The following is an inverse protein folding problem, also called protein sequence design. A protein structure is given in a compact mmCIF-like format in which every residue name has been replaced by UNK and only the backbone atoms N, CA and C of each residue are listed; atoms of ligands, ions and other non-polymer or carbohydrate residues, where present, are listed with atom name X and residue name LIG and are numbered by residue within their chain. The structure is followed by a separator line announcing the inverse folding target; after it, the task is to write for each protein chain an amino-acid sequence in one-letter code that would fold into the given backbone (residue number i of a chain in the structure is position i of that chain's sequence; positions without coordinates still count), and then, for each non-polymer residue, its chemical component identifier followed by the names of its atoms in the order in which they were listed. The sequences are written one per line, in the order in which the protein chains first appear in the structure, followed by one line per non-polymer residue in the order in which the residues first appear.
data_IF_574707127370
#
_entry.id   IF_574707127370
#
_cell.length_a   1.000
_cell.length_b   1.000
_cell.length_c   1.000
_cell.angle_alpha   90.00
_cell.angle_beta   90.00
_cell.angle_gamma   90.00
#
_symmetry.space_group_name_H-M   'P 1'
#
loop_
_entity.id
_entity.type
_entity.pdbx_description
1 polymer ?
#
# COMPACT_ATOMS: atom_id res chain seq x y z
N UNK A 1 -9.00 30.90 -46.79
CA UNK A 1 -9.43 30.13 -47.21
C UNK A 1 -9.09 28.92 -47.35
N UNK A 2 -10.10 27.81 -46.64
CA UNK A 2 -11.39 27.87 -45.92
C UNK A 2 -11.40 26.57 -45.25
N UNK A 3 -11.80 26.44 -43.73
CA UNK A 3 -13.00 25.62 -43.52
C UNK A 3 -13.04 24.08 -44.27
N UNK A 4 -13.37 23.07 -43.41
CA UNK A 4 -13.92 22.90 -41.72
C UNK A 4 -14.36 21.41 -41.50
N UNK A 5 -14.26 20.95 -40.43
CA UNK A 5 -15.01 20.35 -40.07
C UNK A 5 -15.07 19.94 -38.60
N UNK A 6 -16.59 20.40 -38.47
CA UNK A 6 -17.42 20.31 -36.70
C UNK A 6 -17.50 18.97 -36.48
N UNK A 7 -18.00 18.47 -35.27
CA UNK A 7 -19.09 18.72 -34.22
C UNK A 7 -18.92 17.32 -33.12
N UNK A 8 -19.68 17.35 -32.07
CA UNK A 8 -20.40 16.79 -31.21
C UNK A 8 -19.61 17.37 -29.95
N UNK A 9 -19.58 18.24 -28.96
CA UNK A 9 -21.05 18.59 -28.18
C UNK A 9 -21.60 17.03 -27.26
N UNK A 10 -21.02 17.39 -26.13
CA UNK A 10 -22.16 16.73 -25.10
C UNK A 10 -21.68 17.16 -23.60
N UNK A 11 -23.22 18.27 -23.70
CA UNK A 11 -23.86 17.97 -22.13
C UNK A 11 -23.06 18.92 -21.07
N UNK A 12 -23.17 19.69 -20.58
CA UNK A 12 -23.63 20.61 -19.36
C UNK A 12 -24.51 19.57 -18.57
N UNK A 13 -23.91 19.01 -17.43
CA UNK A 13 -24.51 18.57 -16.20
C UNK A 13 -24.32 19.62 -14.79
N UNK A 14 -24.98 20.51 -14.64
CA UNK A 14 -25.02 21.60 -13.74
C UNK A 14 -25.99 21.34 -12.88
N UNK A 15 -25.07 20.45 -11.64
CA UNK A 15 -26.34 19.82 -10.65
C UNK A 15 -26.70 21.13 -9.69
N UNK A 16 -27.56 21.52 -9.13
CA UNK A 16 -28.05 22.46 -7.92
C UNK A 16 -27.92 21.69 -6.98
N UNK A 17 -26.83 22.21 -6.18
CA UNK A 17 -27.56 22.24 -4.47
C UNK A 17 -28.37 22.78 -3.90
N UNK A 18 -29.44 21.69 -3.92
CA UNK A 18 -30.37 22.11 -2.85
C UNK A 18 -30.00 22.53 -1.23
N UNK A 19 -29.52 23.72 -0.75
CA UNK A 19 -29.33 23.68 0.74
C UNK A 19 -29.56 25.39 0.71
N UNK A 20 -30.62 25.89 1.47
CA UNK A 20 -30.93 27.00 1.91
C UNK A 20 -32.13 26.90 2.09
N UNK A 21 -33.10 26.58 2.95
CA UNK A 21 -34.63 27.13 3.13
C UNK A 21 -34.80 27.07 4.74
N UNK A 22 -34.33 28.18 5.80
CA UNK A 22 -34.80 28.08 6.86
C UNK A 22 -33.78 29.42 7.68
N UNK A 23 -34.42 29.76 7.27
CA UNK A 23 -33.87 31.29 7.40
C UNK A 23 -34.95 32.27 6.87
N UNK A 24 -36.40 32.35 6.99
CA UNK A 24 -37.44 33.32 6.57
C UNK A 24 -38.73 32.79 7.01
N UNK A 25 -38.56 32.67 8.65
CA UNK A 25 -40.41 32.56 9.01
C UNK A 25 -40.03 33.32 10.82
N UNK A 26 -39.07 33.80 11.25
CA UNK A 26 -39.13 34.53 12.42
C UNK A 26 -39.34 36.20 12.65
N UNK A 27 -39.32 36.74 11.36
CA UNK A 27 -39.44 38.03 11.53
C UNK A 27 -41.01 38.34 11.00
N UNK A 28 -42.03 38.26 10.82
CA UNK A 28 -43.90 38.15 10.13
C UNK A 28 -44.24 38.20 11.60
N UNK A 29 -43.87 37.69 12.82
CA UNK A 29 -44.97 38.07 13.89
C UNK A 29 -45.42 39.01 14.85
N UNK A 30 -43.89 40.22 14.79
CA UNK A 30 -43.69 41.44 15.29
C UNK A 30 -44.59 42.77 14.72
N UNK A 31 -45.39 42.37 13.81
CA UNK A 31 -45.22 43.26 12.91
C UNK A 31 -46.95 43.75 12.72
N UNK A 32 -47.51 42.25 13.10
CA UNK A 32 -49.59 42.92 13.30
C UNK A 32 -49.77 43.27 14.78
N UNK A 33 -49.34 44.15 15.24
CA UNK A 33 -49.94 44.66 16.50
C UNK A 33 -49.52 45.91 17.18
N UNK A 34 -49.70 47.42 15.71
CA UNK A 34 -49.29 48.10 15.53
C UNK A 34 -50.27 49.30 14.88
N UNK A 35 -50.95 48.60 14.04
CA UNK A 35 -52.15 49.08 13.01
C UNK A 35 -53.72 48.98 13.45
N UNK A 36 -54.09 48.96 14.18
CA UNK A 36 -55.53 49.35 14.18
C UNK A 36 -56.15 50.75 14.83
N UNK A 37 -57.27 51.39 14.53
CA UNK A 37 -57.75 52.38 14.91
C UNK A 37 -57.02 53.67 15.53
N UNK A 38 -57.13 54.51 14.56
CA UNK A 38 -57.70 56.05 14.98
C UNK A 38 -58.09 56.32 13.72
N UNK A 39 -59.09 57.57 14.64
CA UNK A 39 -60.19 57.87 13.70
C UNK A 39 -61.55 57.20 14.13
N UNK A 40 -62.58 57.90 15.01
CA UNK A 40 -63.66 58.61 14.46
C UNK A 40 -64.54 59.10 15.35
N UNK A 41 -64.51 60.17 15.41
CA UNK A 41 -65.55 61.50 15.52
C UNK A 41 -65.29 61.94 17.29
N UNK A 42 -65.09 63.32 17.15
CA UNK A 42 -65.69 64.71 18.09
C UNK A 42 -66.98 64.09 18.04
N UNK A 43 -67.18 64.57 19.53
CA UNK A 43 -69.11 64.50 20.12
C UNK A 43 -68.89 65.57 21.28
N UNK A 44 -69.48 66.21 21.57
CA UNK A 44 -69.54 67.07 22.76
C UNK A 44 -69.94 65.87 24.16
N UNK A 45 -69.02 65.69 25.27
CA UNK A 45 -69.58 65.36 26.43
C UNK A 45 -70.01 66.18 28.09
N UNK A 46 -70.96 66.33 27.79
CA UNK A 46 -71.43 66.89 29.16
C UNK A 46 -71.02 66.07 30.38
N UNK A 47 -70.90 66.51 31.26
CA UNK A 47 -70.62 65.34 32.31
C UNK A 47 -71.44 65.05 32.89
N UNK A 48 -71.34 63.49 31.99
CA UNK A 48 -72.26 62.45 33.19
C UNK A 48 -70.92 61.84 34.25
N UNK A 49 -71.44 62.05 35.26
CA UNK A 49 -70.73 60.91 36.28
C UNK A 49 -71.49 59.73 36.04
N UNK A 50 -70.63 58.78 35.37
CA UNK A 50 -70.73 57.47 35.32
C UNK A 50 -70.19 57.17 36.29
N UNK A 51 -71.03 56.66 37.72
CA UNK A 51 -69.97 56.26 38.50
C UNK A 51 -69.09 55.01 38.06
N UNK A 52 -67.95 55.36 38.35
CA UNK A 52 -66.53 54.58 38.56
C UNK A 52 -66.86 53.58 39.13
N UNK A 53 -67.32 52.32 37.57
CA UNK A 53 -66.98 51.20 37.95
C UNK A 53 -65.37 50.46 38.65
N UNK A 54 -65.46 50.72 40.40
CA UNK A 54 -64.19 50.41 40.89
C UNK A 54 -64.15 49.43 40.30
N UNK A 55 -62.86 49.26 39.57
CA UNK A 55 -61.75 48.07 39.22
C UNK A 55 -62.04 47.74 40.79
N UNK A 56 -62.37 46.39 40.50
CA UNK A 56 -62.42 45.15 41.79
C UNK A 56 -60.52 45.50 42.69
N UNK A 57 -61.08 46.45 43.80
CA UNK A 57 -60.26 46.13 44.23
C UNK A 57 -59.31 44.89 44.32
N UNK A 58 -58.14 44.44 43.89
CA UNK A 58 -57.28 43.73 43.76
C UNK A 58 -57.20 43.24 45.54
N UNK A 59 -58.05 42.35 45.50
CA UNK A 59 -57.79 41.76 46.89
C UNK A 59 -56.11 41.52 47.46
N UNK A 60 -56.14 41.26 48.30
CA UNK A 60 -54.67 40.83 48.70
C UNK A 60 -54.46 39.02 48.73
N UNK A 61 -55.56 38.49 48.16
CA UNK A 61 -55.59 37.12 47.79
C UNK A 61 -55.42 37.46 45.94
N UNK A 62 -55.84 38.31 45.43
CA UNK A 62 -55.31 38.28 43.98
C UNK A 62 -54.43 38.71 43.76
N UNK A 63 -53.70 39.49 44.91
CA UNK A 63 -51.75 40.18 44.30
C UNK A 63 -50.99 38.74 45.02
N UNK A 64 -51.73 38.00 45.98
CA UNK A 64 -50.71 36.66 45.96
C UNK A 64 -51.23 35.33 45.67
N UNK A 65 -52.20 35.25 44.38
CA UNK A 65 -52.45 34.61 43.45
C UNK A 65 -50.99 34.91 42.37
N UNK A 66 -51.25 36.02 42.12
CA UNK A 66 -51.05 36.51 40.97
C UNK A 66 -49.04 36.53 41.17
N UNK A 67 -48.64 37.02 42.44
CA UNK A 67 -47.43 36.14 42.67
C UNK A 67 -46.94 35.15 43.08
N UNK A 68 -47.90 33.91 43.02
CA UNK A 68 -47.67 32.33 43.53
C UNK A 68 -47.84 31.85 41.44
N UNK A 69 -48.84 32.44 40.76
CA UNK A 69 -48.70 31.89 39.33
C UNK A 69 -47.31 32.46 38.93
N UNK A 70 -47.05 33.76 39.47
CA UNK A 70 -45.48 34.36 38.56
C UNK A 70 -44.36 33.71 38.74
N UNK A 71 -44.24 33.23 40.07
CA UNK A 71 -43.46 32.50 40.65
C UNK A 71 -43.44 31.00 39.86
N UNK A 72 -44.28 30.59 40.07
CA UNK A 72 -44.75 28.73 39.06
C UNK A 72 -43.95 28.89 37.31
N UNK A 73 -44.58 29.89 36.60
CA UNK A 73 -43.93 30.35 35.88
C UNK A 73 -42.88 30.63 35.61
N UNK A 74 -41.65 31.47 36.21
CA UNK A 74 -40.74 32.15 36.22
C UNK A 74 -39.91 29.99 36.75
N UNK A 75 -40.06 29.14 37.87
CA UNK A 75 -39.93 28.18 38.02
C UNK A 75 -39.31 27.17 36.61
N UNK A 76 -41.30 26.89 35.69
CA UNK A 76 -41.05 26.79 34.77
C UNK A 76 -40.41 27.04 33.42
N UNK A 77 -40.18 28.20 33.10
CA UNK A 77 -39.58 29.18 32.50
C UNK A 77 -37.86 28.19 32.49
N UNK A 78 -37.15 28.70 33.81
CA UNK A 78 -35.85 28.65 34.66
C UNK A 78 -35.38 26.69 34.03
N UNK A 79 -36.89 25.62 34.13
CA UNK A 79 -36.38 24.49 34.00
C UNK A 79 -36.17 23.74 32.70
N UNK A 80 -37.03 24.61 31.72
CA UNK A 80 -37.11 24.40 30.21
C UNK A 80 -35.89 24.90 29.63
N UNK A 81 -35.28 26.04 30.05
CA UNK A 81 -33.95 26.65 29.66
C UNK A 81 -33.03 25.59 30.46
N UNK A 82 -33.09 25.34 31.33
CA UNK A 82 -32.02 24.21 31.95
C UNK A 82 -31.82 22.74 30.68
N UNK A 83 -33.18 22.36 31.07
CA UNK A 83 -33.19 21.09 30.29
C UNK A 83 -32.79 21.34 28.37
N UNK A 84 -33.10 22.70 27.69
CA UNK A 84 -32.78 23.06 26.75
C UNK A 84 -31.00 23.34 26.71
N UNK A 85 -30.60 23.56 27.37
CA UNK A 85 -28.96 24.00 27.61
C UNK A 85 -28.18 22.66 27.83
N UNK A 86 -29.08 21.56 28.57
CA UNK A 86 -28.11 20.11 28.53
C UNK A 86 -28.55 19.22 27.50
N UNK A 87 -29.60 19.35 26.75
CA UNK A 87 -29.63 18.83 25.31
C UNK A 87 -29.01 19.42 23.96
N UNK A 88 -28.44 20.78 24.53
CA UNK A 88 -27.98 21.07 23.72
C UNK A 88 -26.14 20.63 23.82
N UNK A 89 -25.90 20.88 24.58
CA UNK A 89 -24.64 19.73 25.78
C UNK A 89 -24.48 18.72 25.34
N UNK A 90 -25.66 17.80 25.19
CA UNK A 90 -25.76 16.36 24.38
C UNK A 90 -25.27 16.38 23.34
N UNK A 91 -26.38 17.28 22.54
CA UNK A 91 -25.58 17.16 21.03
C UNK A 91 -24.65 17.47 20.55
N UNK A 92 -24.05 18.22 21.62
CA UNK A 92 -22.08 18.93 21.18
C UNK A 92 -21.48 17.47 21.53
N UNK A 93 -21.74 16.90 22.64
CA UNK A 93 -21.06 16.03 23.12
C UNK A 93 -21.02 14.63 22.03
N UNK A 94 -22.41 14.48 21.40
CA UNK A 94 -22.63 13.15 20.27
C UNK A 94 -22.11 13.81 19.18
N UNK A 95 -22.20 15.27 18.36
CA UNK A 95 -21.65 15.39 17.34
C UNK A 95 -19.61 15.47 17.46
N UNK A 96 -19.18 15.81 18.54
CA UNK A 96 -17.81 15.63 18.82
C UNK A 96 -17.04 13.77 18.55
N UNK A 97 -18.34 12.98 19.45
CA UNK A 97 -18.27 11.61 19.28
C UNK A 97 -17.83 11.26 17.79
N UNK A 98 -18.81 11.91 17.23
CA UNK A 98 -19.25 11.11 15.74
C UNK A 98 -17.95 11.49 14.96
N UNK A 99 -17.45 13.29 14.95
CA UNK A 99 -16.40 13.61 14.31
C UNK A 99 -15.25 13.12 14.79
N UNK A 100 -14.96 12.42 15.95
CA UNK A 100 -13.45 11.53 16.47
C UNK A 100 -14.48 10.42 15.40
N UNK A 101 -14.62 9.22 16.03
CA UNK A 101 -14.94 8.40 15.10
C UNK A 101 -15.51 8.25 13.29
N UNK A 102 -15.72 9.37 12.69
CA UNK A 102 -15.57 9.70 11.23
C UNK A 102 -14.27 9.79 10.93
N UNK A 103 -13.33 10.62 11.63
CA UNK A 103 -11.98 11.09 11.61
C UNK A 103 -11.21 9.94 11.60
N UNK A 104 -11.41 8.80 12.58
CA UNK A 104 -10.40 7.86 12.67
C UNK A 104 -11.20 6.78 11.40
N UNK A 105 -12.32 6.61 10.83
CA UNK A 105 -12.73 6.09 9.52
C UNK A 105 -11.84 6.40 8.54
N UNK A 106 -12.01 7.97 8.23
CA UNK A 106 -11.56 8.10 7.06
C UNK A 106 -9.54 7.79 6.68
N UNK A 107 -9.15 8.25 8.52
CA UNK A 107 -7.88 7.51 8.52
C UNK A 107 -7.72 6.20 8.18
N UNK A 108 -8.19 4.99 8.78
CA UNK A 108 -8.22 4.37 8.16
C UNK A 108 -8.23 3.77 6.60
N UNK A 109 -9.27 4.25 5.73
CA UNK A 109 -9.92 4.31 4.60
C UNK A 109 -8.70 4.85 3.53
N UNK A 110 -8.13 5.91 4.09
CA UNK A 110 -7.15 6.57 3.59
C UNK A 110 -5.67 5.92 3.63
N UNK A 111 -5.42 5.16 4.47
CA UNK A 111 -4.41 3.83 4.62
C UNK A 111 -4.52 2.43 3.87
N UNK A 112 -5.92 2.36 3.83
CA UNK A 112 -6.03 1.04 3.12
C UNK A 112 -5.59 1.63 1.18
N UNK A 113 -6.15 2.91 1.45
CA UNK A 113 -6.45 3.13 -0.31
C UNK A 113 -5.04 4.05 -0.64
N UNK A 114 -4.14 4.43 0.24
CA UNK A 114 -3.21 5.15 -0.15
C UNK A 114 -2.43 4.16 -1.26
N UNK A 115 -1.99 4.96 -2.40
CA UNK A 115 -0.98 4.58 -3.65
C UNK A 115 0.36 4.11 -3.04
N UNK A 116 0.29 3.26 -3.52
CA UNK A 116 1.93 2.67 -3.02
C UNK A 116 3.19 4.42 -3.58
N UNK A 117 3.94 4.70 -2.56
CA UNK A 117 4.87 5.88 -3.35
C UNK A 117 5.67 5.56 -4.47
N UNK A 118 5.40 6.05 -5.60
CA UNK A 118 6.10 6.38 -6.89
C UNK A 118 7.71 5.00 -6.80
N UNK A 119 8.18 5.60 -5.92
CA UNK A 119 9.63 4.63 -5.25
C UNK A 119 9.32 3.42 -4.92
N UNK A 120 8.71 2.92 -4.60
CA UNK A 120 7.75 1.59 -4.37
C UNK A 120 7.38 0.65 -5.39
N UNK A 121 6.39 1.67 -6.18
CA UNK A 121 6.18 0.81 -7.69
C UNK A 121 7.22 0.71 -8.66
N UNK A 122 8.20 1.25 -8.46
CA UNK A 122 8.73 1.15 -9.78
C UNK A 122 9.84 0.14 -8.94
N UNK A 123 10.75 0.07 -7.71
CA UNK A 123 11.27 -1.50 -6.93
C UNK A 123 10.72 -2.56 -7.49
N UNK A 124 9.14 -2.52 -7.26
CA UNK A 124 8.29 -3.49 -7.25
C UNK A 124 7.96 -4.16 -8.62
N UNK A 125 8.16 -3.39 -9.89
CA UNK A 125 7.97 -3.45 -10.91
C UNK A 125 9.29 -4.17 -11.71
N UNK A 126 10.21 -3.57 -10.98
CA UNK A 126 11.91 -3.59 -11.47
C UNK A 126 12.27 -6.00 -10.71
N UNK A 127 11.47 -5.84 -9.79
CA UNK A 127 11.74 -7.36 -9.18
C UNK A 127 10.72 -8.08 -10.02
N UNK A 128 8.95 -7.66 -10.21
CA UNK A 128 8.78 -8.44 -11.12
C UNK A 128 9.30 -9.08 -12.68
N UNK A 129 9.55 -7.88 -12.79
CA UNK A 129 10.25 -7.74 -14.32
C UNK A 129 11.80 -8.62 -14.50
N UNK A 130 12.95 -8.29 -13.03
CA UNK A 130 13.78 -9.65 -13.30
C UNK A 130 13.13 -10.69 -13.74
N UNK A 131 12.48 -11.66 -12.45
CA UNK A 131 11.82 -12.42 -12.51
C UNK A 131 11.35 -13.24 -14.21
N UNK A 132 10.35 -11.87 -14.55
CA UNK A 132 9.83 -12.50 -16.11
C UNK A 132 11.19 -12.79 -16.81
N UNK A 133 12.13 -11.32 -17.02
CA UNK A 133 12.91 -11.31 -18.02
C UNK A 133 13.98 -12.77 -17.91
N UNK A 134 13.93 -13.06 -16.81
CA UNK A 134 15.40 -14.13 -16.58
C UNK A 134 14.48 -15.47 -16.10
N UNK A 135 12.57 -15.49 -16.36
CA UNK A 135 12.26 -16.97 -15.66
C UNK A 135 13.29 -18.21 -16.67
N UNK A 136 13.78 -17.96 -17.73
CA UNK A 136 14.66 -19.03 -18.22
C UNK A 136 15.98 -18.52 -18.50
N UNK A 137 16.70 -18.00 -17.77
CA UNK A 137 17.87 -17.64 -17.74
C UNK A 137 18.18 -16.45 -18.87
N UNK A 138 19.67 -16.12 -18.46
CA UNK A 138 20.13 -15.67 -19.67
C UNK A 138 20.82 -16.04 -21.30
N UNK A 139 19.81 -15.46 -21.98
CA UNK A 139 20.39 -16.19 -23.35
C UNK A 139 21.70 -15.77 -23.82
N UNK A 140 21.54 -17.05 -25.14
CA UNK A 140 22.90 -16.72 -25.13
C UNK A 140 23.29 -15.58 -26.36
N UNK A 141 24.59 -14.91 -26.37
CA UNK A 141 24.37 -13.64 -26.87
C UNK A 141 24.56 -13.01 -28.21
N UNK A 142 24.47 -14.63 -28.76
CA UNK A 142 23.75 -14.70 -30.46
C UNK A 142 21.79 -14.77 -30.58
N UNK A 143 21.20 -15.16 -29.29
CA UNK A 143 19.75 -14.54 -29.18
C UNK A 143 19.11 -13.49 -29.48
N UNK A 144 18.20 -12.88 -30.20
CA UNK A 144 17.82 -12.18 -30.16
C UNK A 144 17.31 -10.87 -29.00
N UNK A 145 16.56 -11.76 -28.14
CA UNK A 145 16.32 -11.38 -26.47
C UNK A 145 17.83 -11.02 -25.75
N UNK A 146 18.96 -11.36 -26.01
CA UNK A 146 20.15 -11.21 -25.31
C UNK A 146 20.41 -9.53 -24.76
N UNK A 147 20.26 -8.57 -26.00
CA UNK A 147 20.00 -7.25 -25.76
C UNK A 147 19.36 -6.46 -25.14
N UNK A 148 18.03 -7.29 -24.93
CA UNK A 148 16.68 -7.23 -24.22
C UNK A 148 16.83 -7.29 -23.07
N UNK A 149 17.32 -8.24 -22.66
CA UNK A 149 17.66 -8.66 -21.22
C UNK A 149 19.34 -8.02 -20.47
N UNK A 150 20.35 -8.09 -21.15
CA UNK A 150 21.81 -7.08 -20.59
C UNK A 150 20.98 -5.44 -20.94
N UNK A 151 20.47 -5.36 -21.78
CA UNK A 151 20.26 -3.23 -21.58
C UNK A 151 19.09 -3.57 -20.21
N UNK A 152 18.06 -4.14 -19.68
CA UNK A 152 17.59 -4.13 -19.01
C UNK A 152 18.24 -4.29 -17.70
N UNK A 153 19.45 -5.27 -17.26
CA UNK A 153 20.15 -4.85 -16.01
C UNK A 153 20.72 -3.63 -16.22
N UNK A 154 21.31 -3.35 -16.85
CA UNK A 154 22.48 -1.82 -17.34
C UNK A 154 21.52 -0.37 -16.72
N UNK A 155 19.90 -0.80 -17.29
CA UNK A 155 19.12 0.19 -17.00
C UNK A 155 18.80 0.15 -15.03
N UNK A 156 18.90 -0.55 -14.87
CA UNK A 156 18.02 -0.95 -13.33
C UNK A 156 19.25 -1.35 -12.29
N UNK A 157 20.43 -1.95 -12.59
CA UNK A 157 21.53 -2.59 -11.99
C UNK A 157 22.53 -0.99 -11.49
N UNK A 158 22.84 -0.62 -10.17
CA UNK A 158 23.65 0.50 -10.28
C UNK A 158 24.98 -0.16 -10.67
N UNK A 159 26.06 0.66 -11.17
CA UNK A 159 27.10 0.65 -11.84
C UNK A 159 27.89 0.29 -10.51
N UNK A 160 27.72 0.40 -9.14
CA UNK A 160 28.50 -0.30 -8.03
C UNK A 160 27.37 -1.29 -7.44
N UNK A 161 26.72 -2.06 -8.46
CA UNK A 161 26.30 -2.56 -7.25
C UNK A 161 26.91 -3.57 -6.86
N UNK A 162 26.26 -4.06 -5.53
CA UNK A 162 26.81 -5.17 -4.54
C UNK A 162 26.09 -6.43 -5.14
N UNK A 163 26.40 -7.54 -4.92
CA UNK A 163 26.39 -9.12 -5.19
C UNK A 163 27.11 -10.25 -4.92
N UNK A 164 26.45 -11.31 -4.51
CA UNK A 164 27.27 -11.39 -3.73
C UNK A 164 28.87 -12.03 -2.72
N UNK A 165 28.78 -10.85 -2.26
CA UNK A 165 29.77 -10.17 -1.38
C UNK A 165 31.33 -9.89 -2.22
N UNK A 166 30.84 -9.61 -3.27
CA UNK A 166 31.57 -8.98 -4.37
C UNK A 166 31.91 -7.40 -4.36
N UNK A 167 33.26 -7.15 -4.34
CA UNK A 167 33.43 -5.56 -4.11
C UNK A 167 33.66 -4.68 -5.45
N UNK A 168 34.11 -5.47 -6.92
CA UNK A 168 35.37 -5.03 -7.88
C UNK A 168 34.22 -5.77 -9.04
N UNK A 169 34.06 -5.03 -10.22
CA UNK A 169 33.74 -5.28 -11.48
C UNK A 169 32.55 -5.55 -11.06
N UNK A 170 31.44 -5.11 -11.16
CA UNK A 170 30.07 -6.22 -9.62
C UNK A 170 28.89 -6.40 -10.61
N UNK A 171 28.52 -5.61 -11.88
CA UNK A 171 27.43 -5.95 -12.69
C UNK A 171 28.03 -7.34 -13.71
N UNK A 172 29.32 -7.89 -13.88
CA UNK A 172 30.01 -8.46 -14.71
C UNK A 172 29.50 -9.87 -14.04
N UNK A 173 29.82 -10.13 -12.81
CA UNK A 173 29.68 -11.08 -11.76
C UNK A 173 28.21 -11.06 -11.59
N UNK A 174 27.04 -10.30 -11.59
CA UNK A 174 26.05 -10.72 -11.89
C UNK A 174 25.90 -11.58 -13.30
N UNK A 175 25.99 -10.67 -14.78
CA UNK A 175 26.35 -11.66 -15.36
C UNK A 175 26.96 -12.90 -15.99
N UNK A 176 27.85 -13.16 -15.40
CA UNK A 176 28.55 -13.98 -15.26
C UNK A 176 28.13 -15.54 -14.39
N UNK A 177 27.07 -15.16 -13.36
CA UNK A 177 26.52 -16.11 -12.62
C UNK A 177 24.92 -16.57 -13.57
N UNK A 178 24.61 -15.36 -13.79
CA UNK A 178 23.66 -15.51 -14.72
C UNK A 178 23.53 -16.96 -16.01
N UNK A 179 24.91 -16.38 -16.71
CA UNK A 179 25.67 -17.18 -17.58
C UNK A 179 25.82 -18.96 -17.29
N UNK A 180 26.27 -19.10 -16.28
CA UNK A 180 26.49 -20.00 -15.59
C UNK A 180 25.30 -20.90 -15.45
N UNK A 181 24.76 -20.43 -14.72
CA UNK A 181 23.38 -20.92 -14.54
C UNK A 181 22.73 -21.35 -15.65
N UNK A 182 22.55 -20.63 -16.76
CA UNK A 182 22.05 -20.90 -17.90
C UNK A 182 22.63 -21.89 -19.09
N UNK A 183 24.01 -22.24 -18.46
CA UNK A 183 24.72 -22.73 -19.76
C UNK A 183 25.47 -24.04 -18.67
N UNK A 184 25.14 -24.11 -17.42
CA UNK A 184 25.40 -25.19 -16.64
C UNK A 184 24.38 -26.37 -16.59
N UNK A 185 23.19 -25.80 -16.79
CA UNK A 185 22.13 -27.10 -16.39
C UNK A 185 21.56 -27.01 -17.68
N UNK A 186 20.85 -28.34 -18.22
CA UNK A 186 19.92 -28.64 -19.29
C UNK A 186 18.69 -27.85 -19.41
N UNK A 187 18.25 -27.16 -18.53
CA UNK A 187 17.33 -26.42 -18.60
C UNK A 187 17.29 -25.53 -17.02
N UNK A 188 16.57 -24.39 -17.04
CA UNK A 188 16.74 -23.77 -15.69
C UNK A 188 15.42 -22.75 -15.92
N UNK A 189 14.30 -22.97 -14.72
CA UNK A 189 13.31 -22.21 -14.76
C UNK A 189 13.41 -21.17 -13.74
N UNK A 190 12.89 -20.08 -12.91
CA UNK A 190 12.73 -19.44 -12.12
C UNK A 190 11.26 -18.86 -12.18
N UNK A 191 11.08 -18.99 -10.93
CA UNK A 191 9.42 -18.61 -10.48
C UNK A 191 9.28 -18.08 -9.37
N UNK A 192 8.96 -16.76 -9.35
CA UNK A 192 8.63 -16.03 -8.39
C UNK A 192 7.09 -15.95 -7.59
N UNK A 193 7.02 -16.25 -6.34
CA UNK A 193 5.77 -17.18 -5.65
C UNK A 193 5.36 -16.18 -4.95
N UNK A 194 6.19 -14.93 -4.45
CA UNK A 194 5.51 -13.99 -3.93
C UNK A 194 6.80 -13.05 -3.69
N UNK A 195 6.47 -11.55 -3.94
CA UNK A 195 7.11 -10.28 -3.58
C UNK A 195 5.98 -9.00 -2.77
N UNK A 196 7.05 -9.43 -1.33
CA UNK A 196 7.04 -8.10 -0.23
C UNK A 196 7.60 -7.04 -0.33
N UNK A 197 6.80 -6.00 0.04
CA UNK A 197 7.96 -4.70 -0.25
C UNK A 197 8.23 -4.37 0.98
N UNK A 198 9.16 -3.93 1.53
CA UNK A 198 9.91 -3.49 2.97
C UNK A 198 10.70 -2.17 2.73
N UNK A 199 9.69 -0.94 2.88
CA UNK A 199 10.44 -0.17 3.40
C UNK A 199 11.48 0.23 4.63
N UNK A 200 12.37 -0.07 4.53
CA UNK A 200 13.83 0.71 5.36
C UNK A 200 13.36 2.18 5.22
N UNK A 201 13.23 2.48 6.67
CA UNK A 201 13.69 4.31 6.71
C UNK A 201 15.17 4.97 6.57
N UNK A 202 15.03 5.63 5.40
CA UNK A 202 16.37 6.24 5.07
C UNK A 202 16.42 5.92 3.84
N UNK A 203 15.68 6.64 2.57
CA UNK A 203 15.99 7.15 1.41
C UNK A 203 16.13 5.40 0.47
N UNK A 204 15.57 4.20 0.68
CA UNK A 204 15.55 3.03 0.09
C UNK A 204 14.41 1.91 0.09
N UNK A 205 14.46 1.26 -1.08
CA UNK A 205 12.77 0.74 -1.03
C UNK A 205 13.83 -0.76 -1.22
N UNK A 206 13.49 -1.56 -0.17
CA UNK A 206 13.67 -3.31 -0.09
C UNK A 206 12.57 -4.07 -0.46
N UNK A 207 12.46 -4.36 -1.64
CA UNK A 207 12.17 -5.56 -2.30
C UNK A 207 12.25 -6.64 -2.03
N UNK A 208 11.25 -7.84 -1.34
CA UNK A 208 11.99 -9.42 -0.79
C UNK A 208 10.80 -9.96 -1.52
N UNK A 209 11.58 -10.80 -2.60
CA UNK A 209 11.17 -11.85 -3.27
C UNK A 209 11.46 -13.70 -2.91
N UNK A 210 10.69 -14.19 -2.91
CA UNK A 210 10.23 -15.40 -2.69
C UNK A 210 10.18 -16.73 -3.93
N UNK A 211 11.02 -17.02 -4.12
CA UNK A 211 11.12 -17.37 -5.37
C UNK A 211 12.01 -18.92 -5.19
N UNK A 212 12.13 -19.84 -6.39
CA UNK A 212 12.15 -21.17 -6.49
C UNK A 212 12.98 -21.29 -7.80
N UNK A 213 14.11 -21.67 -7.71
CA UNK A 213 14.97 -22.47 -9.05
C UNK A 213 14.89 -23.64 -9.07
N UNK A 214 14.52 -23.79 -10.38
CA UNK A 214 14.12 -25.23 -11.14
C UNK A 214 15.41 -25.52 -11.68
N UNK A 215 16.25 -26.30 -11.61
CA UNK A 215 17.74 -26.71 -12.17
C UNK A 215 17.65 -27.69 -12.82
N UNK A 216 17.72 -28.11 -14.09
CA UNK A 216 17.34 -29.64 -14.43
C UNK A 216 19.00 -30.46 -14.67
N UNK A 217 19.30 -31.81 -14.20
CA UNK A 217 20.42 -31.75 -13.71
C UNK A 217 21.17 -32.68 -15.07
N UNK A 218 22.23 -32.07 -15.31
CA UNK A 218 23.56 -32.84 -16.10
C UNK A 218 24.06 -33.70 -15.95
N UNK A 219 24.48 -34.61 -16.51
CA UNK A 219 25.80 -35.40 -15.63
C UNK A 219 27.09 -34.21 -15.26
N UNK A 220 27.27 -33.32 -16.12
CA UNK A 220 28.27 -32.14 -16.12
C UNK A 220 27.38 -31.30 -14.87
N UNK A 221 26.65 -30.94 -14.99
CA UNK A 221 25.76 -29.71 -13.61
C UNK A 221 26.68 -31.28 -12.42
N UNK A 222 26.12 -31.64 -12.60
CA UNK A 222 25.98 -32.37 -10.93
C UNK A 222 27.85 -32.61 -10.45
N UNK A 223 28.59 -33.21 -11.36
CA UNK A 223 30.04 -32.93 -11.39
C UNK A 223 30.35 -31.46 -10.64
N UNK A 224 30.26 -30.86 -11.00
CA UNK A 224 29.95 -29.61 -11.26
C UNK A 224 29.92 -29.09 -9.84
N UNK A 225 28.61 -28.90 -9.23
CA UNK A 225 28.10 -28.55 -8.31
C UNK A 225 28.02 -29.67 -6.75
N UNK A 226 28.25 -30.95 -7.38
CA UNK A 226 28.10 -31.75 -6.27
C UNK A 226 29.48 -32.64 -6.23
N UNK A 227 30.37 -32.53 -6.33
CA UNK A 227 31.88 -33.39 -7.29
C UNK A 227 32.10 -34.44 -6.34
N UNK A 228 31.84 -34.53 -4.98
CA UNK A 228 31.99 -35.53 -4.06
C UNK A 228 31.21 -37.32 -4.69
N UNK A 229 29.66 -36.51 -4.92
CA UNK A 229 28.90 -37.49 -5.25
C UNK A 229 29.23 -38.27 -6.36
N UNK A 230 29.70 -37.53 -7.90
CA UNK A 230 30.85 -38.34 -8.68
C UNK A 230 31.54 -39.39 -8.34
N UNK A 231 32.67 -38.62 -7.10
CA UNK A 231 33.77 -39.65 -6.79
C UNK A 231 33.30 -40.86 -5.81
N UNK A 232 31.97 -40.53 -5.02
CA UNK A 232 31.45 -41.75 -4.48
C UNK A 232 31.16 -42.82 -4.82
N UNK A 233 29.62 -42.55 -6.11
CA UNK A 233 28.48 -43.65 -6.11
C UNK A 233 27.78 -42.99 -7.89
N UNK A 234 28.76 -43.05 -8.72
CA UNK A 234 28.26 -43.35 -10.14
C UNK A 234 26.95 -43.72 -10.55
N UNK A 235 26.86 -45.04 -10.69
CA UNK A 235 25.58 -44.83 -10.65
C UNK A 235 24.27 -44.40 -10.03
N UNK A 236 24.58 -43.99 -8.92
CA UNK A 236 23.41 -43.07 -8.40
C UNK A 236 23.60 -41.15 -9.07
N UNK A 237 24.73 -41.28 -9.14
CA UNK A 237 25.02 -39.76 -9.88
C UNK A 237 24.05 -39.72 -11.55
N UNK A 238 23.83 -40.65 -12.43
CA UNK A 238 23.53 -41.56 -12.96
C UNK A 238 21.63 -41.49 -13.20
N UNK A 239 21.25 -42.02 -12.19
CA UNK A 239 20.05 -41.74 -11.80
C UNK A 239 19.32 -40.42 -11.36
N UNK A 240 20.35 -39.62 -10.85
CA UNK A 240 20.10 -37.94 -10.91
C UNK A 240 19.92 -37.01 -11.78
N UNK A 241 20.52 -37.75 -12.75
CA UNK A 241 20.55 -36.85 -14.26
C UNK A 241 19.22 -36.86 -14.74
N UNK A 242 18.82 -35.86 -15.56
CA UNK A 242 17.49 -35.52 -15.92
C UNK A 242 16.31 -34.87 -14.68
N UNK A 243 16.62 -34.89 -13.34
CA UNK A 243 16.19 -34.63 -12.47
C UNK A 243 16.37 -33.26 -12.43
N UNK A 244 14.81 -32.64 -11.62
CA UNK A 244 14.72 -31.37 -11.04
C UNK A 244 15.80 -31.23 -9.90
N UNK A 245 16.33 -30.06 -9.68
CA UNK A 245 17.07 -29.93 -8.35
C UNK A 245 15.91 -28.25 -8.02
N UNK A 246 15.25 -28.43 -6.96
CA UNK A 246 13.89 -27.45 -6.84
C UNK A 246 14.80 -26.70 -5.45
N UNK A 247 15.30 -25.31 -5.87
CA UNK A 247 16.08 -24.45 -4.86
C UNK A 247 15.37 -23.45 -4.55
N UNK A 248 14.91 -23.36 -3.43
CA UNK A 248 14.01 -22.10 -2.83
C UNK A 248 14.94 -21.20 -2.40
N UNK A 249 15.25 -20.07 -3.06
CA UNK A 249 15.56 -18.36 -2.49
C UNK A 249 14.79 -17.63 -2.27
N UNK A 250 15.58 -16.44 -1.42
CA UNK A 250 14.62 -15.61 -1.14
C UNK A 250 15.80 -14.32 -1.46
N UNK A 251 15.49 -13.71 -2.72
CA UNK A 251 15.95 -12.45 -3.14
C UNK A 251 15.92 -11.28 -2.80
N UNK A 252 16.74 -10.24 -2.10
CA UNK A 252 16.18 -8.31 -1.65
C UNK A 252 17.02 -8.21 -2.61
N UNK A 253 16.39 -6.74 -3.24
CA UNK A 253 16.29 -5.50 -4.01
C UNK A 253 16.24 -4.53 -3.34
N UNK A 254 17.50 -4.24 -3.13
CA UNK A 254 17.76 -2.91 -2.45
C UNK A 254 17.94 -2.19 -3.43
N UNK A 255 16.80 -0.86 -3.32
CA UNK A 255 16.90 0.06 -4.63
C UNK A 255 16.33 1.96 -3.73
N UNK A 256 17.45 2.23 -5.01
CA UNK A 256 17.91 3.90 -4.16
C UNK A 256 16.56 4.60 -4.84
N UNK A 257 15.93 5.41 -3.53
CA UNK A 257 14.78 6.16 -4.16
C UNK A 257 15.68 7.33 -4.91
N UNK A 258 16.36 8.09 -5.48
CA UNK A 258 16.49 8.77 -5.90
C UNK A 258 17.27 8.84 -7.36
N UNK A 259 17.75 7.33 -7.23
CA UNK A 259 18.26 7.04 -8.53
C UNK A 259 17.43 6.06 -9.32
N UNK A 260 16.44 5.38 -9.00
CA UNK A 260 15.73 4.54 -8.67
C UNK A 260 16.21 2.88 -9.38
N UNK A 261 17.79 2.99 -9.09
CA UNK A 261 18.24 1.74 -9.38
C UNK A 261 18.67 0.89 -7.88
N UNK A 262 19.12 -0.47 -8.47
CA UNK A 262 19.32 -1.28 -7.63
C UNK A 262 20.50 -1.51 -7.31
N UNK A 263 21.20 -1.03 -6.54
CA UNK A 263 22.44 -0.81 -5.79
C UNK A 263 23.13 -2.23 -4.55
N UNK A 264 22.18 -3.14 -4.05
CA UNK A 264 22.06 -4.01 -3.63
C UNK A 264 21.33 -5.19 -4.09
N UNK A 265 22.26 -6.49 -4.49
CA UNK A 265 21.21 -8.06 -4.59
C UNK A 265 21.92 -8.81 -3.73
N UNK A 266 20.49 -8.93 -2.84
CA UNK A 266 21.13 -10.25 -1.89
C UNK A 266 20.26 -11.35 -2.09
N UNK A 267 20.99 -12.34 -2.65
CA UNK A 267 20.10 -13.99 -2.28
C UNK A 267 20.70 -14.76 -1.62
N UNK A 268 19.73 -15.18 -1.13
CA UNK A 268 19.93 -16.66 0.28
C UNK A 268 19.16 -17.97 -0.64
N UNK A 269 19.50 -18.96 -0.61
CA UNK A 269 19.42 -20.50 -1.41
C UNK A 269 19.46 -21.16 -0.05
N UNK A 270 18.14 -22.17 -0.28
CA UNK A 270 17.87 -23.12 0.77
C UNK A 270 18.66 -24.27 0.18
N UNK A 271 19.92 -24.79 -0.37
CA UNK A 271 20.62 -25.80 -0.50
C UNK A 271 20.78 -27.32 0.44
N UNK A 272 20.60 -26.94 1.43
CA UNK A 272 20.23 -27.72 2.55
C UNK A 272 18.59 -28.97 2.27
N UNK A 273 17.93 -28.10 2.03
CA UNK A 273 16.37 -28.73 1.44
C UNK A 273 16.53 -29.07 0.07
N UNK A 274 16.79 -28.78 -1.06
CA UNK A 274 17.02 -29.09 -2.14
C UNK A 274 18.02 -30.36 -2.38
N UNK A 275 19.10 -30.53 -1.56
CA UNK A 275 20.00 -31.39 -1.55
C UNK A 275 19.23 -33.02 -1.19
N UNK A 276 18.30 -32.65 0.05
CA UNK A 276 18.13 -33.73 0.76
C UNK A 276 16.57 -33.66 0.00
N UNK A 277 15.51 -33.00 -0.77
CA UNK A 277 14.62 -33.50 -1.40
C UNK A 277 15.17 -34.31 -2.91
N UNK A 278 16.48 -33.85 -3.42
CA UNK A 278 16.93 -34.46 -4.85
C UNK A 278 17.14 -35.76 -4.13
N UNK A 279 18.35 -36.50 -3.06
CA UNK A 279 18.91 -37.52 -2.51
C UNK A 279 18.24 -38.60 -2.05
N UNK A 280 16.87 -37.46 -1.38
CA UNK A 280 16.13 -38.43 -0.58
C UNK A 280 16.76 -39.12 0.76
N UNK A 281 17.49 -39.40 1.16
CA UNK A 281 19.07 -39.37 2.32
C UNK A 281 19.42 -38.58 2.56
N UNK A 282 19.39 -38.60 4.39
CA UNK A 282 20.30 -36.96 4.88
C UNK A 282 21.52 -37.40 4.50
N UNK A 283 21.81 -38.69 4.78
CA UNK A 283 23.68 -39.82 5.03
C UNK A 283 24.34 -38.62 3.37
N UNK A 284 23.66 -39.34 2.17
CA UNK A 284 23.70 -38.80 0.85
C UNK A 284 23.72 -36.80 1.17
N UNK A 285 22.64 -36.26 1.29
CA UNK A 285 22.68 -34.90 1.26
C UNK A 285 23.66 -34.47 1.92
N UNK A 286 24.80 -34.83 3.15
CA UNK A 286 25.82 -34.81 3.38
C UNK A 286 26.89 -34.14 3.12
N UNK A 287 26.55 -36.13 2.30
CA UNK A 287 28.48 -36.06 1.23
C UNK A 287 28.14 -35.17 0.21
N UNK A 288 27.35 -35.01 -0.36
CA UNK A 288 27.02 -33.88 -1.44
C UNK A 288 27.41 -32.52 -1.00
N UNK A 289 26.71 -31.86 0.55
CA UNK A 289 26.91 -30.64 0.76
C UNK A 289 28.61 -30.79 1.21
N UNK A 290 29.49 -31.40 1.80
CA UNK A 290 30.82 -31.17 2.17
C UNK A 290 31.35 -30.48 1.61
N UNK A 291 31.39 -30.63 0.01
CA UNK A 291 31.92 -30.14 -1.58
C UNK A 291 31.68 -29.33 -2.26
N UNK A 292 29.91 -28.99 -1.93
CA UNK A 292 28.68 -28.36 -2.94
C UNK A 292 29.86 -27.04 -3.43
N UNK A 293 29.75 -27.15 -4.51
CA UNK A 293 30.22 -25.25 -5.17
C UNK A 293 29.04 -24.91 -5.43
N UNK A 294 27.86 -24.71 -4.78
CA UNK A 294 26.53 -24.15 -4.77
C UNK A 294 26.25 -23.87 -3.20
N UNK A 295 26.38 -22.56 -3.02
CA UNK A 295 26.69 -21.67 -1.61
C UNK A 295 25.48 -21.20 -1.51
N UNK A 296 25.18 -21.00 -0.30
CA UNK A 296 24.29 -20.37 0.50
C UNK A 296 23.66 -19.09 -0.37
N UNK A 297 24.63 -18.11 -0.64
CA UNK A 297 23.97 -17.36 -1.17
C UNK A 297 23.89 -17.37 -2.78
N UNK A 298 23.31 -18.53 -3.73
CA UNK A 298 23.33 -19.01 -4.73
C UNK A 298 24.31 -18.86 -5.14
N UNK A 299 25.64 -18.60 -4.72
CA UNK A 299 27.14 -18.17 -5.70
C UNK A 299 27.36 -19.56 -6.58
N UNK A 300 27.59 -19.70 -7.96
CA UNK A 300 28.27 -21.22 -8.08
C UNK A 300 29.84 -20.70 -8.53
N UNK A 301 30.63 -21.15 -7.34
CA UNK A 301 32.09 -21.20 -7.31
C UNK A 301 32.84 -21.94 -8.26
N UNK A 302 32.74 -21.92 -9.23
CA UNK A 302 33.45 -23.38 -9.95
C UNK A 302 35.43 -22.97 -10.11
N UNK A 303 36.19 -23.92 -9.93
CA UNK A 303 37.55 -23.93 -10.20
C UNK A 303 37.70 -22.62 -11.60
N UNK A 304 39.11 -22.18 -11.90
CA UNK A 304 39.03 -21.64 -12.58
C UNK A 304 40.12 -22.33 -13.76
N UNK A 305 39.46 -22.93 -14.75
CA UNK A 305 39.52 -23.71 -15.53
C UNK A 305 40.96 -23.60 -16.06
N UNK A 306 42.11 -24.34 -15.78
CA UNK A 306 43.47 -24.36 -16.00
C UNK A 306 43.81 -23.85 -17.55
N UNK A 307 44.55 -23.31 -17.43
CA UNK A 307 45.22 -22.72 -19.02
C UNK A 307 44.97 -23.77 -19.65
N UNK A 308 44.66 -23.77 -21.36
CA UNK A 308 44.86 -24.77 -22.23
C UNK A 308 46.20 -25.35 -22.59
N UNK A 309 47.60 -25.23 -21.90
CA UNK A 309 48.35 -25.67 -22.00
C UNK A 309 49.01 -26.55 -20.70
N UNK A 310 47.81 -27.39 -19.90
CA UNK A 310 48.69 -28.11 -19.21
C UNK A 310 48.13 -29.49 -19.57
N UNK A 311 46.87 -29.93 -20.48
CA UNK A 311 47.01 -31.32 -21.04
C UNK A 311 48.18 -32.08 -22.08
N UNK A 312 49.03 -31.26 -22.13
CA UNK A 312 50.16 -32.34 -23.18
C UNK A 312 51.52 -32.44 -22.38
N UNK A 313 51.34 -33.34 -21.17
CA UNK A 313 52.46 -33.63 -20.44
C UNK A 313 52.27 -35.17 -20.08
#
# INVERSE_FOLDING_TARGET
MSEGSKSGLWIVDRTPTRYSHHVTRHRARCEKQKHFSTDIMTERTAAIVVPRRTRPVRTDEDEAWQRARSQRNQRRYRSRKKIALEALEGHVHALRRDVCTLTAQVQSHQAAVARPPISTTVATNIAVEYFRVFEHGLRSAWHPLYEAQAGFLRSVMAPDLQFMETSDGVVHKLFEQLDLYSTLFDSLHMQCDRLDVLVDADDEVIVRALAVLDLRLSRASIEAIYPNLVASNEPFVQSLVGRLLHVPILTHFYVNMETHMVHTLSTTADIASASSNLVGSVQESLVALEKTRLHANAEISLPARPPYNAVLR
#
